data_IF_981891908814
#
_entry.id   IF_981891908814
#
_cell.length_a   1.000
_cell.length_b   1.000
_cell.length_c   1.000
_cell.angle_alpha   90.00
_cell.angle_beta   90.00
_cell.angle_gamma   90.00
#
_symmetry.space_group_name_H-M   'P 1'
#
loop_
_entity.id
_entity.type
_entity.pdbx_description
1 polymer ?
#
# COMPACT_ATOMS: atom_id res chain seq x y z
N UNK A 1 -22.32 -14.33 -3.01
CA UNK A 1 -21.97 -15.35 -2.09
C UNK A 1 -21.86 -14.55 -1.09
N UNK A 2 -20.74 -13.46 -0.51
CA UNK A 2 -20.65 -13.37 0.97
C UNK A 2 -22.15 -12.78 1.68
N UNK A 3 -22.77 -12.15 0.67
CA UNK A 3 -23.95 -12.04 1.41
C UNK A 3 -24.60 -12.75 1.92
N UNK A 4 -24.93 -13.91 1.55
CA UNK A 4 -25.25 -15.25 1.90
C UNK A 4 -25.06 -16.22 2.64
N UNK A 5 -23.25 -16.33 2.91
CA UNK A 5 -22.50 -17.12 3.60
C UNK A 5 -21.95 -16.24 4.56
N UNK A 6 -21.73 -15.20 4.77
CA UNK A 6 -20.33 -14.50 6.00
C UNK A 6 -21.26 -12.90 5.97
N UNK A 7 -22.31 -12.61 6.34
CA UNK A 7 -23.10 -11.46 6.99
C UNK A 7 -22.26 -10.54 7.51
N UNK A 8 -21.73 -10.89 7.99
CA UNK A 8 -20.95 -9.62 8.69
C UNK A 8 -19.58 -8.96 8.67
N UNK A 9 -19.16 -10.27 7.86
CA UNK A 9 -17.88 -9.17 6.86
C UNK A 9 -18.62 -8.87 5.79
N UNK A 10 -19.69 -9.01 5.19
CA UNK A 10 -20.23 -8.12 4.52
C UNK A 10 -20.84 -6.99 4.35
N UNK A 11 -21.14 -6.81 5.45
CA UNK A 11 -21.10 -5.11 6.68
C UNK A 11 -20.03 -4.35 6.27
N UNK A 12 -18.73 -4.93 6.65
CA UNK A 12 -17.70 -4.46 6.73
C UNK A 12 -17.30 -4.00 4.92
N UNK A 13 -17.05 -4.70 4.37
CA UNK A 13 -16.30 -5.18 3.39
C UNK A 13 -17.51 -4.88 1.72
N UNK A 14 -18.44 -4.97 1.85
CA UNK A 14 -19.38 -4.30 1.29
C UNK A 14 -19.36 -3.19 -0.03
N UNK A 15 -19.56 -2.59 1.10
CA UNK A 15 -19.07 -0.86 0.21
C UNK A 15 -17.21 -1.26 -1.11
N UNK A 16 -16.23 -1.75 -0.16
CA UNK A 16 -15.08 -1.84 -1.02
C UNK A 16 -15.14 -3.00 -2.21
N UNK A 17 -16.11 -3.65 -2.55
CA UNK A 17 -16.19 -5.01 -3.53
C UNK A 17 -16.31 -3.69 -4.62
N UNK A 18 -17.47 -3.01 -4.54
CA UNK A 18 -17.14 -2.11 -5.80
C UNK A 18 -16.00 -1.53 -6.39
N UNK A 19 -15.24 -1.08 -4.82
CA UNK A 19 -14.55 0.25 -5.11
C UNK A 19 -12.96 -0.97 -5.94
N UNK A 20 -12.90 -2.18 -5.04
CA UNK A 20 -11.68 -3.21 -6.10
C UNK A 20 -12.31 -3.38 -7.20
N UNK A 21 -13.20 -3.86 -7.83
CA UNK A 21 -13.29 -3.97 -9.58
C UNK A 21 -13.02 -2.22 -10.22
N UNK A 22 -13.51 -1.06 -9.90
CA UNK A 22 -12.95 -0.44 -10.62
C UNK A 22 -11.46 -0.19 -10.32
N UNK A 23 -10.78 -0.72 -9.93
CA UNK A 23 -9.20 -0.44 -9.17
C UNK A 23 -8.22 -0.40 -10.56
N UNK A 24 -7.63 1.18 -10.89
CA UNK A 24 -7.08 1.02 -11.63
C UNK A 24 -5.83 -0.01 -12.05
N UNK A 25 -5.21 -0.41 -10.87
CA UNK A 25 -4.37 -1.08 -11.26
C UNK A 25 -4.74 -2.67 -11.57
N UNK A 26 -5.70 -3.56 -11.06
CA UNK A 26 -6.20 -4.51 -11.15
C UNK A 26 -7.13 -4.48 -13.04
N UNK A 27 -7.51 -3.49 -13.37
CA UNK A 27 -7.73 -3.38 -15.19
C UNK A 27 -6.00 -3.34 -15.88
N UNK A 28 -5.55 -2.69 -15.31
CA UNK A 28 -4.54 -2.19 -16.08
C UNK A 28 -3.43 -3.49 -16.13
N UNK A 29 -3.60 -4.58 -15.18
CA UNK A 29 -2.82 -5.38 -14.93
C UNK A 29 -3.48 -6.39 -15.75
N UNK A 30 -5.12 -6.91 -15.59
CA UNK A 30 -5.65 -7.82 -16.44
C UNK A 30 -5.68 -7.10 -18.20
N UNK A 31 -5.27 -5.97 -18.63
CA UNK A 31 -5.19 -5.69 -20.32
C UNK A 31 -4.23 -5.93 -20.76
N UNK A 32 -2.87 -5.23 -19.93
CA UNK A 32 -1.65 -5.46 -20.43
C UNK A 32 -0.96 -6.19 -20.34
N UNK A 33 -1.80 -7.20 -19.52
CA UNK A 33 -0.55 -8.69 -19.05
C UNK A 33 -1.52 -9.85 -19.01
N UNK A 34 -2.29 -9.70 -18.54
CA UNK A 34 -3.36 -11.13 -18.45
C UNK A 34 -3.91 -11.71 -20.17
N UNK A 35 -4.10 -10.60 -20.86
CA UNK A 35 -4.40 -10.99 -22.24
C UNK A 35 -3.61 -11.33 -23.20
N UNK A 36 -1.88 -11.58 -22.90
CA UNK A 36 -1.48 -12.04 -23.90
C UNK A 36 -0.20 -12.52 -23.25
N UNK A 37 -0.84 -13.31 -21.92
CA UNK A 37 0.22 -14.55 -21.08
C UNK A 37 -0.21 -15.60 -21.02
N UNK A 38 -0.38 -16.72 -20.84
CA UNK A 38 -0.35 -18.00 -20.14
C UNK A 38 -1.08 -18.05 -18.82
N UNK A 39 -2.17 -18.70 -18.31
CA UNK A 39 -2.73 -18.24 -17.24
C UNK A 39 -2.26 -18.69 -15.93
N UNK A 40 -1.06 -19.40 -16.08
CA UNK A 40 -0.06 -19.59 -14.76
C UNK A 40 1.14 -18.19 -14.56
N UNK A 41 1.08 -17.87 -15.62
CA UNK A 41 2.28 -16.40 -15.63
C UNK A 41 1.33 -15.18 -15.08
N UNK A 42 0.30 -15.21 -15.22
CA UNK A 42 -0.76 -14.24 -15.26
C UNK A 42 -0.89 -14.62 -13.71
N UNK A 43 -1.25 -15.24 -12.95
CA UNK A 43 -1.31 -15.50 -12.00
C UNK A 43 -0.35 -15.52 -10.82
N UNK A 44 0.92 -15.98 -11.20
CA UNK A 44 2.31 -14.98 -10.67
C UNK A 44 2.39 -13.50 -10.59
N UNK A 45 1.96 -12.87 -12.07
CA UNK A 45 1.79 -11.45 -12.02
C UNK A 45 0.95 -10.68 -10.52
N UNK A 46 -0.19 -11.52 -11.07
CA UNK A 46 -1.36 -10.77 -9.83
C UNK A 46 -0.49 -11.07 -8.67
N UNK A 47 -0.38 -12.50 -7.92
CA UNK A 47 0.46 -12.67 -6.62
C UNK A 47 1.65 -11.02 -6.69
N UNK A 48 2.24 -10.94 -7.64
CA UNK A 48 3.50 -9.77 -7.04
C UNK A 48 2.91 -8.93 -7.24
N UNK A 49 1.91 -8.32 -8.00
CA UNK A 49 1.58 -7.13 -7.92
C UNK A 49 0.48 -6.77 -6.76
N UNK A 50 -0.21 -7.42 -6.07
CA UNK A 50 -1.00 -7.60 -4.75
C UNK A 50 -0.09 -7.58 -4.03
N UNK A 51 0.50 -8.19 -3.36
CA UNK A 51 1.73 -8.06 -2.30
C UNK A 51 2.16 -7.18 -2.33
N UNK A 52 2.65 -6.41 -3.62
CA UNK A 52 3.39 -5.41 -3.61
C UNK A 52 2.30 -4.36 -3.14
N UNK A 53 1.49 -3.99 -3.83
CA UNK A 53 0.61 -3.08 -3.35
C UNK A 53 -0.04 -3.12 -1.89
N UNK A 54 0.26 -4.29 -1.42
CA UNK A 54 -0.86 -4.57 -0.07
C UNK A 54 0.50 -3.83 0.98
N UNK A 55 2.24 -4.14 0.71
CA UNK A 55 3.06 -3.99 0.93
C UNK A 55 3.43 -2.08 1.19
N UNK A 56 3.01 -1.76 0.46
CA UNK A 56 3.08 -0.29 0.10
C UNK A 56 2.18 0.84 0.73
N UNK A 57 0.61 0.00 0.71
CA UNK A 57 -0.82 0.34 1.81
C UNK A 57 -0.28 0.78 3.11
N UNK A 58 0.28 -0.92 3.80
CA UNK A 58 0.82 -1.14 4.81
C UNK A 58 1.53 -0.10 5.28
N UNK A 59 2.85 0.33 4.81
CA UNK A 59 4.32 1.23 4.60
C UNK A 59 3.74 2.24 4.92
N UNK A 60 2.53 3.20 3.93
CA UNK A 60 2.39 4.27 3.99
C UNK A 60 0.81 4.66 5.75
N UNK A 61 0.53 3.86 5.31
CA UNK A 61 -0.66 3.45 7.14
C UNK A 61 0.04 3.16 7.96
N UNK A 62 1.27 2.78 8.33
CA UNK A 62 2.19 3.07 9.41
C UNK A 62 2.85 4.57 9.51
N UNK A 63 3.33 5.38 8.71
CA UNK A 63 3.81 6.26 8.42
C UNK A 63 2.79 7.62 8.54
N UNK A 64 1.70 7.36 8.07
CA UNK A 64 0.83 8.42 8.07
C UNK A 64 0.17 8.42 9.70
N UNK A 65 -0.02 7.23 10.35
CA UNK A 65 -0.83 6.91 11.48
C UNK A 65 0.38 7.18 12.54
N UNK A 66 1.96 7.42 12.47
CA UNK A 66 2.47 7.72 13.40
C UNK A 66 3.13 9.28 13.03
N UNK A 67 2.58 9.85 12.12
CA UNK A 67 2.97 11.19 11.75
C UNK A 67 1.70 12.00 12.28
N UNK A 68 0.53 11.20 12.35
CA UNK A 68 -0.95 11.83 12.50
C UNK A 68 -1.57 11.94 13.66
N UNK A 69 -1.16 11.15 14.59
CA UNK A 69 -1.17 10.56 16.03
C UNK A 69 -0.47 10.72 16.90
N UNK A 70 0.82 10.71 16.67
CA UNK A 70 2.05 10.37 17.03
C UNK A 70 1.94 9.18 18.24
N UNK A 71 1.27 7.95 17.67
CA UNK A 71 1.39 6.79 17.90
C UNK A 71 1.28 5.61 16.90
N UNK A 72 1.61 4.26 16.99
CA UNK A 72 1.40 3.44 16.23
C UNK A 72 0.65 2.43 16.90
N UNK A 73 -0.51 2.20 16.35
CA UNK A 73 -1.25 1.31 16.87
C UNK A 73 -0.86 -0.19 15.89
N UNK A 74 -1.18 -1.19 17.20
CA UNK A 74 -1.00 -2.77 16.20
C UNK A 74 -1.91 -3.10 17.14
N UNK A 75 -3.05 -3.49 16.62
CA UNK A 75 -3.73 -4.65 17.03
C UNK A 75 -4.41 -3.36 18.59
N UNK A 76 -4.36 -4.13 19.48
CA UNK A 76 -4.67 -3.26 21.06
C UNK A 76 -3.51 -2.89 21.72
N UNK A 77 -2.80 -3.13 21.29
CA UNK A 77 -1.05 -2.16 21.83
C UNK A 77 -0.73 -0.77 21.03
N UNK A 78 -0.63 0.42 21.62
CA UNK A 78 -0.48 1.76 21.52
C UNK A 78 1.08 2.28 21.56
N UNK A 79 2.15 1.66 20.63
CA UNK A 79 3.68 2.42 21.08
C UNK A 79 3.53 3.50 20.31
N UNK A 80 4.20 4.63 21.09
CA UNK A 80 4.38 4.81 22.86
C UNK A 80 2.94 5.16 23.04
N UNK A 81 2.71 4.74 24.66
CA UNK A 81 1.95 5.82 25.25
C UNK A 81 1.37 7.05 25.92
N UNK A 82 2.32 8.11 25.08
CA UNK A 82 1.86 9.20 25.12
C UNK A 82 2.76 10.01 23.79
N UNK A 83 1.60 10.75 23.35
CA UNK A 83 2.13 11.63 22.03
C UNK A 83 3.43 11.93 22.28
N UNK A 84 4.27 11.78 21.31
CA UNK A 84 5.95 12.26 21.82
C UNK A 84 5.66 13.91 20.41
N UNK A 85 4.90 14.19 20.35
CA UNK A 85 4.25 14.79 19.14
C UNK A 85 3.02 15.39 19.45
N UNK A 86 2.49 16.87 19.43
CA UNK A 86 1.35 17.21 18.84
C UNK A 86 0.72 16.90 17.45
N UNK A 87 -0.75 15.92 17.80
CA UNK A 87 -1.28 15.08 16.35
C UNK A 87 -1.00 16.60 15.25
N UNK A 88 -0.59 15.93 13.97
CA UNK A 88 -0.69 16.66 12.68
C UNK A 88 -2.10 16.14 12.41
N UNK A 89 -2.82 16.61 12.60
CA UNK A 89 -4.95 15.78 12.20
C UNK A 89 -4.67 16.10 10.36
N UNK A 90 -3.88 16.95 9.84
CA UNK A 90 -3.98 17.44 8.59
C UNK A 90 -2.83 16.17 7.53
N UNK A 91 -2.37 14.70 8.15
CA UNK A 91 -1.59 13.54 7.44
C UNK A 91 -2.60 13.24 7.44
N UNK A 92 -3.75 12.61 8.59
CA UNK A 92 -4.61 11.97 7.98
C UNK A 92 -5.95 12.23 7.16
N UNK A 93 -5.61 13.39 6.35
CA UNK A 93 -6.91 13.54 5.24
C UNK A 93 -5.85 13.73 4.03
N UNK A 94 -6.98 13.44 2.81
CA UNK A 94 -6.41 13.23 1.44
C UNK A 94 -5.10 14.24 0.93
N UNK A 95 -4.84 15.41 1.66
CA UNK A 95 -3.28 15.83 1.03
C UNK A 95 -2.25 15.45 1.86
N UNK A 96 -2.53 15.02 3.16
CA UNK A 96 -1.48 14.40 3.82
C UNK A 96 -0.72 13.08 3.16
N UNK A 97 -1.96 12.15 2.81
CA UNK A 97 -1.60 10.75 2.24
C UNK A 97 -0.65 11.11 0.59
N UNK A 98 -0.92 12.22 -0.54
CA UNK A 98 -0.32 12.25 -1.66
C UNK A 98 1.20 12.62 -0.83
N UNK A 99 0.96 13.41 0.02
CA UNK A 99 2.76 13.77 0.84
C UNK A 99 3.37 13.16 1.03
N UNK A 100 3.15 12.08 1.35
CA UNK A 100 3.59 10.46 2.36
C UNK A 100 4.18 9.86 1.06
N UNK A 101 3.33 9.71 0.20
CA UNK A 101 4.09 9.05 -1.27
C UNK A 101 4.35 9.47 -1.99
N UNK A 102 4.65 10.65 -2.07
CA UNK A 102 5.61 11.57 -2.96
C UNK A 102 7.07 11.32 -2.10
N UNK A 103 7.08 11.47 -0.67
CA UNK A 103 7.79 11.49 -0.29
C UNK A 103 8.81 10.54 -0.55
N UNK A 104 7.98 9.16 -0.19
CA UNK A 104 8.15 7.74 -0.35
C UNK A 104 8.42 7.37 -1.65
N UNK A 105 7.93 7.73 -2.64
CA UNK A 105 8.62 7.51 -4.00
C UNK A 105 10.13 8.26 -4.15
N UNK A 106 10.36 10.12 -3.39
CA UNK A 106 11.88 10.14 -3.26
C UNK A 106 12.80 9.67 -3.16
N UNK A 107 12.36 8.70 -1.72
CA UNK A 107 13.16 8.10 -0.66
C UNK A 107 13.62 6.95 -1.47
N UNK A 108 12.47 6.25 -2.18
CA UNK A 108 12.99 4.81 -3.01
C UNK A 108 13.65 5.10 -3.99
N UNK A 109 13.42 6.24 -5.11
CA UNK A 109 14.27 6.71 -5.70
C UNK A 109 15.72 6.68 -5.91
N UNK A 110 16.06 7.87 -4.38
CA UNK A 110 17.39 7.25 -4.35
C UNK A 110 17.84 6.68 -3.41
N UNK A 111 16.77 5.47 -3.15
CA UNK A 111 17.77 4.28 -2.70
C UNK A 111 18.09 3.41 -4.09
N UNK A 112 17.07 3.66 -4.79
CA UNK A 112 17.07 2.56 -6.11
C UNK A 112 18.64 3.50 -6.98
N UNK A 113 18.64 4.41 -7.03
CA UNK A 113 19.51 5.15 -7.52
C UNK A 113 20.94 4.82 -6.88
N UNK A 114 21.57 4.72 -5.35
CA UNK A 114 22.50 4.39 -4.90
C UNK A 114 23.02 3.00 -4.98
N UNK A 115 21.37 1.92 -5.29
CA UNK A 115 22.05 0.35 -5.69
C UNK A 115 22.51 0.11 -6.46
N UNK A 116 21.78 0.95 -7.66
CA UNK A 116 22.25 0.54 -9.07
C UNK A 116 23.79 1.30 -9.26
N UNK A 117 23.74 2.76 -8.72
CA UNK A 117 25.32 3.10 -8.46
C UNK A 117 26.24 2.36 -8.00
N UNK A 118 26.08 1.64 -6.71
CA UNK A 118 26.77 0.29 -6.05
C UNK A 118 27.05 -0.57 -7.21
N UNK A 119 26.28 -1.09 -7.77
CA UNK A 119 26.28 -2.35 -8.49
C UNK A 119 27.01 -1.76 -9.73
N UNK A 120 27.34 -1.22 -10.49
CA UNK A 120 27.83 0.11 -11.64
C UNK A 120 29.42 -0.14 -10.82
N UNK A 121 29.87 0.43 -9.18
CA UNK A 121 31.19 0.36 -8.87
C UNK A 121 31.77 -1.00 -8.50
N UNK A 122 30.98 -1.96 -8.47
CA UNK A 122 31.71 -3.45 -8.07
C UNK A 122 31.70 -4.32 -9.43
N UNK A 123 30.61 -4.43 -10.35
CA UNK A 123 31.34 -4.48 -11.56
C UNK A 123 32.74 -3.97 -12.59
N UNK A 124 33.38 -2.77 -12.31
CA UNK A 124 34.25 -2.14 -12.78
C UNK A 124 35.73 -2.53 -11.85
#
# INVERSE_FOLDING_TARGET
VMKAYLPDMYKILGIFVPLIVVNCIIIARAEAFAYKNTVLRSAFDGLGIGTGFMLDLMLIGVIREFLGTGTVTVGSVVFPPKPLFEPMSVMLTPPGGFVTLGVLMAVLNILVQRSASKKAKVEA
#
